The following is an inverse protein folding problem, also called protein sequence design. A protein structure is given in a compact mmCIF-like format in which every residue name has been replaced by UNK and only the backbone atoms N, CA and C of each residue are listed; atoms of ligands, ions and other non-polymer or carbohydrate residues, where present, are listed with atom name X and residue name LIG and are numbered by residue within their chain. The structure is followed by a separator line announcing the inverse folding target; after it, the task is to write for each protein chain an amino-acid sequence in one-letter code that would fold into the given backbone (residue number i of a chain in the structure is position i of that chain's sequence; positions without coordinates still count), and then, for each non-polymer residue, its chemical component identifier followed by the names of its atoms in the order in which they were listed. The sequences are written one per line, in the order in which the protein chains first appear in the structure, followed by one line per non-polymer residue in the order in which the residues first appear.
data_IF_880812232071
#
_entry.id   IF_880812232071
#
_cell.length_a   1.000
_cell.length_b   1.000
_cell.length_c   1.000
_cell.angle_alpha   90.00
_cell.angle_beta   90.00
_cell.angle_gamma   90.00
#
_symmetry.space_group_name_H-M   'P 1'
#
loop_
_entity.id
_entity.type
_entity.pdbx_description
1 polymer ?
#
# COMPACT_ATOMS: atom_id res chain seq x y z
N UNK A 1 -66.23 -30.81 -26.54
CA UNK A 1 -65.96 -31.53 -25.23
C UNK A 1 -64.78 -32.70 -25.61
N UNK A 2 -64.18 -32.68 -26.88
CA UNK A 2 -63.57 -33.81 -26.92
C UNK A 2 -61.59 -33.58 -26.49
N UNK A 3 -61.33 -32.30 -26.54
CA UNK A 3 -60.18 -31.79 -26.30
C UNK A 3 -60.04 -31.90 -24.61
N UNK A 4 -60.56 -31.23 -23.75
CA UNK A 4 -60.84 -31.29 -22.47
C UNK A 4 -60.07 -32.71 -22.03
N UNK A 5 -60.97 -34.16 -22.69
CA UNK A 5 -60.52 -35.14 -22.09
C UNK A 5 -60.14 -35.93 -22.78
N UNK A 6 -59.15 -35.02 -24.01
CA UNK A 6 -57.59 -35.57 -24.27
C UNK A 6 -56.54 -35.27 -23.73
N UNK A 7 -56.85 -33.62 -23.35
CA UNK A 7 -55.98 -33.06 -22.15
C UNK A 7 -55.52 -34.08 -20.81
N UNK A 8 -56.78 -34.25 -20.15
CA UNK A 8 -56.84 -35.32 -19.11
C UNK A 8 -56.07 -36.36 -19.32
N UNK A 9 -56.55 -37.42 -20.46
CA UNK A 9 -55.63 -38.62 -20.83
C UNK A 9 -54.43 -37.93 -21.10
N UNK A 10 -53.56 -37.04 -21.67
CA UNK A 10 -52.36 -36.90 -21.31
C UNK A 10 -51.36 -36.56 -20.69
N UNK A 11 -52.24 -35.74 -19.30
CA UNK A 11 -51.58 -35.30 -18.15
C UNK A 11 -51.41 -36.68 -17.41
N UNK A 12 -53.02 -37.54 -17.25
CA UNK A 12 -52.46 -38.79 -16.54
C UNK A 12 -51.52 -39.52 -17.27
N UNK A 13 -51.47 -39.76 -18.47
CA UNK A 13 -50.16 -40.54 -18.63
C UNK A 13 -49.39 -39.90 -19.02
N UNK A 14 -48.45 -38.38 -18.35
CA UNK A 14 -47.43 -37.81 -17.92
C UNK A 14 -47.24 -38.36 -16.04
N UNK A 15 -48.38 -38.09 -15.97
CA UNK A 15 -48.02 -38.15 -14.38
C UNK A 15 -47.57 -39.58 -14.04
N UNK A 16 -48.28 -40.79 -14.66
CA UNK A 16 -48.19 -42.10 -14.43
C UNK A 16 -46.79 -42.31 -15.09
N UNK A 17 -45.72 -41.79 -15.96
CA UNK A 17 -44.46 -41.78 -16.94
C UNK A 17 -43.65 -40.97 -15.12
N UNK A 18 -43.70 -40.00 -15.05
CA UNK A 18 -43.18 -39.69 -13.67
C UNK A 18 -43.20 -40.43 -12.29
N UNK A 19 -44.47 -40.61 -11.84
CA UNK A 19 -44.05 -41.63 -11.11
C UNK A 19 -43.44 -43.30 -11.14
N UNK A 20 -43.42 -43.47 -12.43
CA UNK A 20 -42.65 -44.98 -12.82
C UNK A 20 -40.86 -44.22 -12.77
N UNK A 21 -40.68 -43.01 -13.19
CA UNK A 21 -39.53 -42.83 -13.58
C UNK A 21 -38.93 -42.25 -12.07
N UNK A 22 -39.84 -41.50 -11.24
CA UNK A 22 -38.82 -41.53 -9.89
C UNK A 22 -39.31 -43.00 -9.08
N UNK A 23 -39.97 -43.74 -9.08
CA UNK A 23 -39.76 -45.45 -8.61
C UNK A 23 -38.49 -45.99 -9.26
N UNK A 24 -37.97 -45.80 -10.71
CA UNK A 24 -37.00 -46.15 -11.21
C UNK A 24 -35.95 -45.17 -10.37
N UNK A 25 -35.94 -44.19 -9.95
CA UNK A 25 -34.89 -43.76 -9.75
C UNK A 25 -34.67 -44.25 -8.26
N UNK A 26 -35.59 -43.90 -7.33
CA UNK A 26 -35.48 -44.63 -6.37
C UNK A 26 -34.79 -46.35 -6.47
N UNK A 27 -35.15 -46.92 -7.10
CA UNK A 27 -35.27 -48.63 -7.16
C UNK A 27 -33.32 -48.49 -8.06
N UNK A 28 -33.08 -47.47 -8.69
CA UNK A 28 -31.49 -47.05 -8.81
C UNK A 28 -31.22 -46.94 -7.75
N UNK A 29 -29.79 -48.33 -7.31
CA UNK A 29 -29.04 -47.96 -5.80
C UNK A 29 -28.81 -46.72 -6.12
N UNK A 30 -28.38 -45.94 -5.34
CA UNK A 30 -27.35 -44.56 -5.52
C UNK A 30 -26.19 -45.66 -5.85
N UNK A 31 -25.59 -44.70 -7.05
CA UNK A 31 -24.00 -45.22 -7.68
C UNK A 31 -23.50 -45.02 -6.02
N UNK A 32 -22.11 -46.15 -5.36
CA UNK A 32 -21.59 -45.86 -4.66
C UNK A 32 -20.55 -44.84 -5.30
N UNK A 33 -20.85 -43.48 -5.19
CA UNK A 33 -20.18 -42.52 -5.51
C UNK A 33 -19.11 -42.58 -4.41
N UNK A 34 -18.07 -42.97 -4.51
CA UNK A 34 -17.18 -42.64 -3.05
C UNK A 34 -17.26 -41.87 -2.54
N UNK A 35 -17.15 -41.24 -1.29
CA UNK A 35 -17.89 -40.16 -0.29
C UNK A 35 -16.43 -39.21 -1.28
N UNK A 36 -16.98 -38.51 -1.89
CA UNK A 36 -16.48 -37.37 -2.16
C UNK A 36 -14.94 -37.56 -1.29
N UNK A 37 -13.30 -37.45 -2.46
CA UNK A 37 -12.09 -37.59 -1.75
C UNK A 37 -12.77 -35.61 -0.49
N UNK A 38 -11.91 -35.79 0.36
CA UNK A 38 -12.78 -34.88 1.32
C UNK A 38 -11.65 -33.48 0.26
N UNK A 39 -12.62 -32.72 0.25
CA UNK A 39 -12.22 -31.00 -0.58
C UNK A 39 -11.16 -30.37 0.48
N UNK A 40 -11.40 -31.10 2.25
CA UNK A 40 -10.80 -30.47 2.52
C UNK A 40 -9.20 -30.01 2.51
N UNK A 41 -8.52 -30.61 2.26
CA UNK A 41 -6.77 -29.92 2.29
C UNK A 41 -6.88 -28.82 0.94
N UNK A 42 -7.45 -28.94 -0.24
CA UNK A 42 -7.77 -27.86 -1.37
C UNK A 42 -8.12 -26.39 -0.38
N UNK A 43 -8.90 -26.56 0.64
CA UNK A 43 -9.61 -25.30 1.56
C UNK A 43 -8.67 -24.81 1.93
N UNK A 44 -8.15 -25.72 2.69
CA UNK A 44 -7.21 -25.82 3.62
C UNK A 44 -5.62 -24.92 3.39
N UNK A 45 -5.30 -25.54 2.13
CA UNK A 45 -4.07 -25.03 1.09
C UNK A 45 -4.37 -23.33 0.67
N UNK A 46 -5.74 -23.34 0.40
CA UNK A 46 -6.10 -21.98 -0.49
C UNK A 46 -5.96 -21.02 1.02
N UNK A 47 -6.72 -21.32 1.87
CA UNK A 47 -6.87 -20.46 3.55
C UNK A 47 -5.32 -20.26 4.13
N UNK A 48 -4.58 -21.10 3.82
CA UNK A 48 -3.43 -20.64 3.79
C UNK A 48 -1.96 -19.64 2.89
N UNK A 49 -3.15 -20.06 1.80
CA UNK A 49 -2.49 -19.30 0.91
C UNK A 49 -2.76 -17.43 1.14
N UNK A 50 -4.18 -17.38 1.38
CA UNK A 50 -4.82 -16.19 1.50
C UNK A 50 -3.93 -15.58 3.05
N UNK A 51 -3.89 -16.16 4.05
CA UNK A 51 -3.15 -16.04 5.23
C UNK A 51 -1.83 -15.14 5.18
N UNK A 52 -1.19 -16.07 3.74
CA UNK A 52 0.10 -15.71 3.78
C UNK A 52 0.27 -14.64 2.96
N UNK A 53 -0.89 -14.22 1.85
CA UNK A 53 -1.01 -13.03 0.74
C UNK A 53 -1.54 -11.98 1.87
N UNK A 54 -2.05 -11.94 3.19
CA UNK A 54 -2.62 -10.65 3.50
C UNK A 54 -1.80 -10.46 4.57
N UNK A 55 -0.75 -10.96 5.05
CA UNK A 55 0.51 -11.08 5.60
C UNK A 55 1.55 -10.20 4.99
N UNK A 56 1.50 -10.48 3.11
CA UNK A 56 2.63 -9.97 2.62
C UNK A 56 2.19 -8.51 2.13
N UNK A 57 0.91 -8.59 1.78
CA UNK A 57 -0.24 -7.21 1.56
C UNK A 57 -0.02 -6.34 2.88
N UNK A 58 0.01 -6.84 3.76
CA UNK A 58 0.24 -6.05 5.23
C UNK A 58 1.54 -5.51 5.47
N UNK A 59 2.52 -6.78 5.15
CA UNK A 59 4.27 -5.81 5.43
C UNK A 59 4.51 -4.70 3.88
N UNK A 60 4.15 -4.94 2.52
CA UNK A 60 3.95 -3.76 2.09
C UNK A 60 2.96 -2.76 2.38
N UNK A 61 2.25 -2.75 2.73
CA UNK A 61 0.85 -1.24 3.10
C UNK A 61 2.20 -0.90 4.40
N UNK A 62 3.03 -1.36 5.39
CA UNK A 62 3.74 -1.06 6.29
C UNK A 62 4.71 -0.05 5.75
N UNK A 63 5.37 -0.69 5.00
CA UNK A 63 6.55 0.01 3.76
C UNK A 63 6.09 0.78 3.28
N UNK A 64 5.07 0.87 2.25
CA UNK A 64 4.62 2.36 1.67
C UNK A 64 4.07 3.20 2.93
N UNK A 65 3.94 3.26 3.83
CA UNK A 65 3.28 3.88 4.76
C UNK A 65 4.74 4.53 5.56
N UNK A 66 5.58 3.94 6.16
CA UNK A 66 6.72 4.07 6.42
C UNK A 66 7.57 5.09 4.76
N UNK A 67 7.41 4.72 3.95
CA UNK A 67 8.37 5.67 2.52
C UNK A 67 7.25 6.76 2.73
N UNK A 68 6.09 7.17 2.76
CA UNK A 68 5.31 8.21 2.69
C UNK A 68 5.53 9.45 3.88
N UNK A 69 5.59 8.85 5.05
CA UNK A 69 6.26 9.63 6.13
C UNK A 69 7.40 9.62 5.67
N UNK A 70 8.81 9.21 4.91
CA UNK A 70 9.98 9.83 4.91
C UNK A 70 9.99 11.02 3.63
N UNK A 71 9.02 10.93 2.90
CA UNK A 71 8.99 11.84 1.92
C UNK A 71 7.76 13.36 2.35
N UNK A 72 7.44 13.05 3.01
CA UNK A 72 6.78 14.44 3.64
C UNK A 72 7.65 14.99 5.11
N UNK A 73 8.43 14.06 5.59
CA UNK A 73 9.76 14.86 6.12
C UNK A 73 10.67 15.22 5.28
N UNK A 74 11.35 14.90 4.53
CA UNK A 74 12.18 15.16 3.24
C UNK A 74 11.36 17.07 2.64
N UNK A 75 10.41 16.72 2.46
CA UNK A 75 9.33 17.84 2.22
C UNK A 75 9.39 19.16 2.82
N UNK A 76 9.08 19.07 4.18
CA UNK A 76 9.40 20.05 5.17
C UNK A 76 10.55 20.07 5.32
N UNK A 77 11.57 19.74 5.60
CA UNK A 77 12.75 20.26 5.19
C UNK A 77 13.47 20.65 4.07
N UNK A 78 13.13 20.46 2.71
CA UNK A 78 13.26 21.29 1.91
C UNK A 78 12.23 22.48 1.67
N UNK A 79 11.24 22.69 2.76
CA UNK A 79 10.27 23.67 2.42
C UNK A 79 10.76 24.34 3.16
N UNK A 80 11.06 24.32 4.47
CA UNK A 80 11.95 25.02 5.70
C UNK A 80 13.34 25.47 5.13
N UNK A 81 14.20 24.83 4.33
CA UNK A 81 15.74 25.30 3.81
C UNK A 81 15.57 26.83 2.81
N UNK A 82 14.33 26.58 1.80
CA UNK A 82 13.76 27.61 0.68
C UNK A 82 13.37 28.90 1.84
N UNK A 83 12.52 29.03 2.64
CA UNK A 83 11.95 29.87 3.66
C UNK A 83 13.63 30.53 4.18
N UNK A 84 14.24 29.39 4.33
CA UNK A 84 15.22 30.28 5.40
C UNK A 84 16.44 30.75 4.12
N UNK A 85 16.56 30.66 3.23
CA UNK A 85 17.44 31.03 2.32
C UNK A 85 16.88 32.35 1.45
N UNK A 86 15.40 32.48 1.56
CA UNK A 86 15.22 34.00 0.61
C UNK A 86 15.30 34.94 2.17
N UNK A 87 15.04 34.47 3.24
CA UNK A 87 15.27 35.18 4.57
C UNK A 87 16.69 36.08 4.37
N UNK A 88 17.47 34.93 4.25
CA UNK A 88 18.86 35.41 3.79
C UNK A 88 19.47 36.55 3.29
N UNK A 89 18.29 35.91 1.92
CA UNK A 89 18.69 36.61 0.80
C UNK A 89 18.25 37.78 1.30
N UNK A 90 17.23 38.58 1.54
CA UNK A 90 16.80 39.99 2.18
C UNK A 90 17.73 39.87 2.85
N UNK A 91 18.19 39.81 4.00
CA UNK A 91 19.25 40.23 5.20
C UNK A 91 20.55 40.58 4.23
N UNK A 92 21.12 40.31 3.16
CA UNK A 92 21.82 40.17 2.80
C UNK A 92 21.75 41.84 1.80
N UNK A 93 20.44 41.39 1.24
CA UNK A 93 19.95 42.65 0.40
C UNK A 93 20.18 44.10 1.39
N UNK A 94 19.31 44.10 2.40
CA UNK A 94 19.68 45.08 3.13
C UNK A 94 20.91 45.28 4.10
N UNK A 95 22.07 44.70 4.24
CA UNK A 95 23.51 44.58 4.98
C UNK A 95 23.91 45.36 3.47
N UNK A 96 23.68 45.28 2.12
CA UNK A 96 24.55 45.85 0.99
C UNK A 96 24.01 47.34 0.84
N UNK A 97 22.48 47.87 1.48
CA UNK A 97 22.09 48.73 1.31
C UNK A 97 22.65 49.80 2.57
N UNK A 98 22.69 49.12 3.64
CA UNK A 98 23.56 49.49 4.77
C UNK A 98 24.75 50.19 4.57
N UNK A 99 25.47 49.27 3.85
CA UNK A 99 27.28 49.47 3.24
C UNK A 99 27.35 50.54 2.84
N UNK A 100 26.34 50.49 1.43
CA UNK A 100 25.85 51.70 0.13
C UNK A 100 26.04 53.10 1.32
N UNK A 101 25.24 53.09 2.02
CA UNK A 101 24.95 54.09 2.75
C UNK A 101 26.03 54.51 3.95
N UNK A 102 26.67 53.83 4.16
CA UNK A 102 27.46 54.03 5.07
C UNK A 102 27.23 54.14 6.56
N UNK A 103 25.99 53.64 6.32
CA UNK A 103 25.41 53.08 7.98
C UNK A 103 25.97 51.94 8.38
N UNK A 104 26.65 51.80 9.76
CA UNK A 104 27.18 50.71 10.49
C UNK A 104 25.92 50.31 11.63
N UNK A 105 25.09 49.79 11.11
CA UNK A 105 23.64 49.19 12.80
C UNK A 105 23.91 47.56 12.97
N UNK A 106 24.58 47.70 14.17
CA UNK A 106 24.51 46.50 14.82
C UNK A 106 23.37 45.76 15.03
N UNK A 107 22.50 46.53 14.97
CA UNK A 107 21.38 45.33 14.91
C UNK A 107 21.36 44.39 13.88
N UNK A 108 21.29 45.37 12.92
CA UNK A 108 21.26 44.56 11.37
C UNK A 108 22.42 43.60 11.03
N UNK A 109 23.54 43.97 11.82
CA UNK A 109 24.82 42.54 11.75
C UNK A 109 24.29 41.44 12.42
N UNK A 110 23.54 41.29 13.67
CA UNK A 110 22.75 40.82 14.33
C UNK A 110 22.39 39.82 13.67
N UNK A 111 20.90 40.36 13.17
CA UNK A 111 20.08 39.82 11.92
C UNK A 111 20.89 38.94 11.24
N UNK A 112 21.59 39.61 10.42
CA UNK A 112 21.86 38.66 9.55
C UNK A 112 22.77 37.58 10.07
N UNK A 113 23.54 37.55 11.09
CA UNK A 113 24.59 36.55 11.84
C UNK A 113 23.02 35.59 12.16
N UNK A 114 22.02 35.80 12.68
CA UNK A 114 20.80 35.33 13.51
C UNK A 114 20.04 34.22 11.84
N UNK A 115 20.26 34.83 10.60
CA UNK A 115 19.57 34.30 9.58
C UNK A 115 20.56 33.16 9.26
N UNK A 116 21.58 33.67 9.32
CA UNK A 116 22.86 32.70 8.63
C UNK A 116 23.01 31.52 9.43
N UNK A 117 22.78 31.29 10.66
CA UNK A 117 22.62 30.28 11.95
C UNK A 117 21.46 29.47 11.41
N UNK A 118 20.51 30.06 11.12
CA UNK A 118 18.65 29.50 10.80
C UNK A 118 19.48 28.59 9.68
N UNK A 119 19.87 29.10 8.36
CA UNK A 119 19.70 28.99 7.24
C UNK A 119 20.86 27.79 7.27
N UNK A 120 22.22 27.43 7.87
CA UNK A 120 23.06 26.38 8.41
C UNK A 120 22.15 25.35 8.53
N UNK A 121 21.57 25.95 10.10
CA UNK A 121 20.39 24.52 10.48
C UNK A 121 19.64 23.78 9.88
N UNK A 122 18.72 24.61 8.75
CA UNK A 122 17.98 24.03 7.78
C UNK A 122 18.27 23.42 6.75
N UNK A 123 19.54 23.51 6.23
CA UNK A 123 20.50 23.19 5.48
C UNK A 123 20.95 21.82 5.94
N UNK A 124 21.17 21.67 7.49
CA UNK A 124 21.86 20.50 8.14
C UNK A 124 20.27 19.23 8.28
N UNK A 125 19.27 20.21 8.27
CA UNK A 125 18.59 19.24 8.28
C UNK A 125 17.88 18.52 7.52
N UNK A 126 17.92 19.78 6.33
CA UNK A 126 17.69 18.53 4.74
C UNK A 126 18.55 17.64 4.50
N UNK A 127 19.93 18.05 4.65
CA UNK A 127 20.91 16.88 4.48
C UNK A 127 20.94 15.23 5.45
N UNK A 128 20.73 15.91 6.44
CA UNK A 128 20.50 14.70 7.45
C UNK A 128 19.08 14.07 7.02
N UNK A 129 17.71 14.51 6.45
CA UNK A 129 16.67 14.03 5.96
C UNK A 129 16.81 13.22 4.41
N UNK A 130 18.03 14.04 3.57
CA UNK A 130 18.08 13.15 2.16
C UNK A 130 19.34 11.71 2.61
N UNK A 131 20.16 11.88 4.48
CA UNK A 131 20.92 10.36 4.25
C UNK A 131 19.89 10.07 4.78
N UNK A 132 19.38 9.94 6.02
CA UNK A 132 18.13 9.12 6.15
C UNK A 132 17.43 8.42 5.26
N UNK A 133 16.82 8.90 3.86
CA UNK A 133 16.26 8.66 2.96
C UNK A 133 17.17 7.67 2.10
N UNK A 134 18.56 8.15 1.91
CA UNK A 134 19.56 7.02 1.41
C UNK A 134 19.87 5.91 1.72
N UNK A 135 20.44 6.16 3.32
CA UNK A 135 20.60 4.39 4.24
C UNK A 135 19.46 3.64 4.16
N UNK A 136 17.77 4.66 4.09
CA UNK A 136 16.96 3.34 4.13
C UNK A 136 16.65 2.69 2.70
N UNK A 137 16.92 3.25 1.88
CA UNK A 137 16.98 2.83 0.36
C UNK A 137 18.48 1.61 0.35
N UNK A 138 19.35 1.90 1.03
CA UNK A 138 20.57 0.87 0.43
C UNK A 138 20.19 -0.39 1.62
N UNK A 139 19.97 -0.32 2.73
CA UNK A 139 19.95 -0.95 3.62
C UNK A 139 19.49 -2.46 2.98
N UNK A 140 17.91 -2.55 2.58
CA UNK A 140 17.51 -3.48 2.27
C UNK A 140 18.32 -4.22 0.62
N UNK A 141 19.40 -3.63 0.12
CA UNK A 141 19.81 -4.15 -0.87
C UNK A 141 21.22 -4.51 -0.11
N UNK A 142 21.66 -4.53 1.01
CA UNK A 142 22.66 -4.73 1.61
C UNK A 142 22.67 -6.24 2.48
N UNK A 143 21.54 -5.85 3.01
CA UNK A 143 20.46 -7.21 3.64
C UNK A 143 20.59 -8.56 2.70
N UNK A 144 20.19 -8.00 1.56
CA UNK A 144 19.15 -8.63 0.63
C UNK A 144 20.88 -9.48 -0.37
N UNK A 145 21.77 -9.30 0.13
CA UNK A 145 23.07 -10.06 -0.40
C UNK A 145 23.32 -11.21 0.38
N UNK A 146 23.12 -10.98 1.49
CA UNK A 146 23.47 -12.41 2.28
C UNK A 146 22.31 -13.44 2.45
N UNK A 147 21.00 -12.83 1.76
CA UNK A 147 20.10 -14.30 1.54
C UNK A 147 19.95 -14.66 0.63
N UNK A 148 21.44 -14.36 -0.57
CA UNK A 148 21.83 -15.20 -1.68
C UNK A 148 23.24 -15.67 -1.65
N UNK A 149 23.00 -17.17 -0.37
CA UNK A 149 23.74 -17.93 -0.52
C UNK A 149 23.32 -19.19 -1.78
N UNK A 150 24.19 -18.95 -2.13
CA UNK A 150 23.48 -20.76 -3.17
C UNK A 150 23.64 -21.96 -2.87
N UNK A 151 22.57 -22.93 -1.77
CA UNK A 151 22.98 -24.19 -1.56
C UNK A 151 22.17 -25.09 -2.28
#
# INVERSE_FOLDING_TARGET
MGEATEYEERISRALARIAQATERRRAVPAPDVPAADPVAPADARLGAEIDRLRRENAAREAERDAARARLADMDEALQSLRAVQATLGRTVAELRAALAGQVAEPALVNRAMQAEIEALTAQRRADVAEVDAVLDALVPLVDGEDSHAPG
#
